data_IF_008641122719
#
_entry.id   IF_008641122719
#
_cell.length_a   1.000
_cell.length_b   1.000
_cell.length_c   1.000
_cell.angle_alpha   90.00
_cell.angle_beta   90.00
_cell.angle_gamma   90.00
#
_symmetry.space_group_name_H-M   'P 1'
#
loop_
_entity.id
_entity.type
_entity.pdbx_description
1 polymer ?
#
# COMPACT_ATOMS: atom_id res chain seq x y z
N UNK A 1 -5.81 33.41 -0.70
CA UNK A 1 -5.20 32.57 -0.47
C UNK A 1 -5.56 31.81 0.64
N UNK A 2 -5.54 30.33 0.09
CA UNK A 2 -6.28 29.50 0.65
C UNK A 2 -5.55 28.87 2.12
N UNK A 3 -5.91 29.24 3.49
CA UNK A 3 -4.91 28.68 4.48
C UNK A 3 -4.50 27.14 4.74
N UNK A 4 -4.33 26.24 3.66
CA UNK A 4 -4.38 25.22 3.68
C UNK A 4 -3.11 24.50 4.79
N UNK A 5 -1.98 25.58 4.14
CA UNK A 5 -0.65 25.75 5.10
C UNK A 5 -0.36 25.77 6.65
N UNK A 6 -1.37 26.74 7.28
CA UNK A 6 -1.48 27.51 8.37
C UNK A 6 -0.56 26.43 9.70
N UNK A 7 -1.13 25.39 9.51
CA UNK A 7 -0.21 24.41 10.67
C UNK A 7 0.77 23.45 10.10
N UNK A 8 0.79 23.86 8.53
CA UNK A 8 2.22 22.90 7.73
C UNK A 8 3.80 23.28 8.08
N UNK A 9 4.15 22.13 8.68
CA UNK A 9 5.70 22.35 9.81
C UNK A 9 6.66 22.05 7.74
N UNK A 10 7.42 22.99 7.81
CA UNK A 10 8.14 23.05 6.54
C UNK A 10 9.07 22.56 6.63
N UNK A 11 9.50 20.92 6.50
CA UNK A 11 10.36 19.97 6.60
C UNK A 11 11.70 20.83 5.58
N UNK A 12 13.13 20.50 6.61
CA UNK A 12 14.55 21.56 5.86
C UNK A 12 14.82 20.01 5.55
N UNK A 13 15.65 19.92 4.20
CA UNK A 13 16.58 18.39 3.62
C UNK A 13 16.81 17.26 5.05
N UNK A 14 17.43 18.21 6.12
CA UNK A 14 18.34 17.25 7.22
C UNK A 14 16.95 16.44 8.18
N UNK A 15 15.76 17.14 8.42
CA UNK A 15 14.64 16.81 8.66
C UNK A 15 14.47 15.67 8.27
N UNK A 16 14.15 15.41 7.01
CA UNK A 16 13.57 14.20 5.87
C UNK A 16 14.37 12.97 6.47
N UNK A 17 15.77 12.98 7.05
CA UNK A 17 16.36 11.86 7.48
C UNK A 17 15.80 11.38 8.69
N UNK A 18 14.67 12.22 9.95
CA UNK A 18 14.63 11.46 10.39
C UNK A 18 13.03 10.89 10.39
N UNK A 19 12.33 11.06 8.98
CA UNK A 19 11.13 10.45 8.65
C UNK A 19 10.89 9.15 8.42
N UNK A 20 11.16 8.33 9.61
CA UNK A 20 10.94 6.87 9.26
C UNK A 20 9.47 6.85 8.60
N UNK A 21 9.48 6.30 7.99
CA UNK A 21 8.22 5.92 6.80
C UNK A 21 8.18 5.88 5.76
N UNK A 22 8.94 4.61 5.40
CA UNK A 22 8.70 4.07 4.84
C UNK A 22 8.10 2.49 5.20
N UNK A 23 7.11 1.73 4.43
CA UNK A 23 6.69 0.58 5.26
C UNK A 23 7.97 -0.25 5.96
N UNK A 24 8.41 0.02 6.93
CA UNK A 24 9.38 -0.52 8.01
C UNK A 24 8.93 -0.79 9.24
N UNK A 25 8.79 -2.45 9.20
CA UNK A 25 7.86 -3.16 9.71
C UNK A 25 7.59 -4.71 9.98
N UNK A 26 7.34 -5.61 10.11
CA UNK A 26 6.34 -6.96 9.60
C UNK A 26 4.96 -6.80 9.48
N UNK A 27 4.83 -6.25 8.01
CA UNK A 27 3.13 -6.04 7.44
C UNK A 27 2.68 -6.79 7.46
N UNK A 28 1.23 -6.21 7.80
CA UNK A 28 0.39 -7.59 8.19
C UNK A 28 -0.02 -8.51 6.72
N UNK A 29 0.59 -9.28 6.57
CA UNK A 29 0.35 -9.71 5.41
C UNK A 29 -1.13 -10.85 5.45
N UNK A 30 -2.12 -10.73 6.35
CA UNK A 30 -3.32 -11.76 6.57
C UNK A 30 -4.38 -10.29 5.93
N UNK A 31 -4.02 -8.76 5.59
CA UNK A 31 -4.57 -7.80 4.81
C UNK A 31 -4.53 -8.49 2.77
N UNK A 32 -3.45 -9.10 2.96
CA UNK A 32 -3.07 -9.26 1.41
C UNK A 32 -3.97 -10.90 0.95
N UNK A 33 -4.89 -10.67 -0.19
CA UNK A 33 -4.95 -11.97 -1.22
C UNK A 33 -5.14 -11.86 -2.32
N UNK A 34 -5.76 -12.96 -2.91
CA UNK A 34 -5.77 -12.45 -4.34
C UNK A 34 -7.37 -12.72 -4.81
N UNK A 35 -7.47 -11.98 -5.77
CA UNK A 35 -8.89 -11.70 -6.40
C UNK A 35 -9.14 -12.44 -7.51
N UNK A 36 -9.99 -13.08 -7.80
CA UNK A 36 -10.88 -14.42 -8.60
C UNK A 36 -9.63 -14.01 -9.99
N UNK A 37 -9.47 -12.96 -10.23
CA UNK A 37 -8.78 -13.04 -11.92
C UNK A 37 -7.12 -12.86 -11.84
N UNK A 38 -7.09 -13.22 -10.63
CA UNK A 38 -5.25 -13.44 -10.28
C UNK A 38 -4.24 -12.02 -9.96
N UNK A 39 -5.35 -11.13 -9.59
CA UNK A 39 -5.03 -9.62 -9.57
C UNK A 39 -4.32 -9.77 -7.74
N UNK A 40 -3.10 -9.00 -7.29
CA UNK A 40 -2.73 -8.89 -5.76
C UNK A 40 -3.77 -7.97 -5.51
N UNK A 41 -5.00 -8.56 -4.19
CA UNK A 41 -5.32 -7.23 -3.85
C UNK A 41 -5.00 -7.02 -2.23
N UNK A 42 -4.95 -5.87 -1.44
CA UNK A 42 -4.55 -5.67 -0.34
C UNK A 42 -3.61 -4.37 -0.58
N UNK A 43 -3.23 -3.58 1.00
CA UNK A 43 -2.40 -2.36 0.81
C UNK A 43 -1.39 -2.64 -0.65
N UNK A 44 -0.73 -1.52 -0.96
CA UNK A 44 0.58 -1.89 -1.40
C UNK A 44 2.16 -2.49 -1.43
N UNK A 45 2.17 -2.75 -0.23
CA UNK A 45 3.39 -3.45 0.01
C UNK A 45 2.23 -5.32 -0.10
N UNK A 46 1.59 -5.64 -0.50
CA UNK A 46 1.21 -6.56 -0.71
C UNK A 46 1.60 -7.69 -2.07
N UNK A 47 2.00 -6.22 -2.83
CA UNK A 47 2.51 -6.66 -4.29
C UNK A 47 4.02 -6.85 -4.29
N UNK A 48 4.92 -6.73 -3.26
CA UNK A 48 5.49 -6.91 -2.91
C UNK A 48 6.10 -8.41 -1.89
N UNK A 49 5.71 -8.78 -1.58
CA UNK A 49 5.00 -9.99 -0.77
C UNK A 49 4.52 -11.01 -1.47
N UNK A 50 3.54 -11.19 -2.12
CA UNK A 50 2.31 -11.90 -2.40
C UNK A 50 2.50 -11.83 -3.91
N UNK A 51 2.56 -13.21 -4.78
CA UNK A 51 1.73 -13.18 -6.30
C UNK A 51 0.94 -13.98 -6.26
N UNK A 52 -0.22 -13.72 -7.28
CA UNK A 52 -1.10 -14.13 -7.46
C UNK A 52 -1.10 -15.44 -8.69
N UNK A 53 -1.21 -16.12 -9.14
CA UNK A 53 -1.54 -17.16 -9.98
C UNK A 53 -2.48 -16.39 -11.21
N UNK A 54 -1.82 -16.44 -12.46
CA UNK A 54 -2.81 -15.84 -13.42
C UNK A 54 -3.92 -16.84 -14.17
N UNK A 55 -4.76 -17.35 -13.20
CA UNK A 55 -5.89 -18.32 -13.24
C UNK A 55 -6.85 -17.29 -13.00
N UNK A 56 -8.11 -17.73 -13.94
CA UNK A 56 -9.34 -16.94 -13.59
C UNK A 56 -10.27 -17.95 -12.77
N UNK A 57 -10.69 -17.49 -11.56
CA UNK A 57 -11.07 -18.57 -10.61
C UNK A 57 -12.92 -18.20 -10.44
N UNK A 58 -13.21 -17.05 -10.98
CA UNK A 58 -14.84 -16.47 -10.24
C UNK A 58 -15.17 -16.81 -10.89
N UNK A 59 -16.46 -18.02 -10.37
CA UNK A 59 -17.72 -18.54 -10.43
C UNK A 59 -18.70 -17.51 -10.91
N UNK A 60 -18.43 -17.09 -11.91
CA UNK A 60 -19.30 -15.95 -12.69
C UNK A 60 -20.97 -16.98 -12.73
N UNK A 61 -21.81 -16.91 -12.00
CA UNK A 61 -23.28 -17.53 -12.17
C UNK A 61 -24.13 -16.44 -13.09
N UNK A 62 -23.91 -17.04 -13.75
CA UNK A 62 -24.98 -15.83 -14.82
C UNK A 62 -26.41 -16.15 -14.41
#
# INVERSE_FOLDING_TARGET
MTNILKNAKKLKQADLKNIVGGVSGNPDLSLCGCDCAGAVTGPYYCVQYIGCPQVYTCKDVY
#
